data_IF_391784585870
#
_entry.id   IF_391784585870
#
_cell.length_a   1.000
_cell.length_b   1.000
_cell.length_c   1.000
_cell.angle_alpha   90.00
_cell.angle_beta   90.00
_cell.angle_gamma   90.00
#
_symmetry.space_group_name_H-M   'P 1'
#
loop_
_entity.id
_entity.type
_entity.pdbx_description
1 polymer ?
#
# COMPACT_ATOMS: atom_id res chain seq x y z
N UNK A 1 -40.23 -2.72 -6.83
CA UNK A 1 -38.48 -2.21 -6.21
C UNK A 1 -38.15 -2.51 -5.15
N UNK A 2 -37.10 -3.28 -4.81
CA UNK A 2 -36.81 -4.47 -4.10
C UNK A 2 -35.79 -3.76 -3.46
N UNK A 3 -35.58 -3.50 -1.99
CA UNK A 3 -34.56 -3.13 -1.20
C UNK A 3 -32.95 -3.82 -1.69
N UNK A 4 -32.23 -3.46 -2.53
CA UNK A 4 -31.04 -2.81 -2.61
C UNK A 4 -30.61 -1.91 -2.11
N UNK A 5 -30.95 -1.69 -0.47
CA UNK A 5 -29.61 -0.66 -0.23
C UNK A 5 -27.81 -1.31 -0.52
N UNK A 6 -27.77 -1.06 -1.62
CA UNK A 6 -26.44 -1.86 -1.83
C UNK A 6 -25.37 -1.09 -0.92
N UNK A 7 -24.44 -1.55 -0.03
CA UNK A 7 -23.67 -1.09 0.63
C UNK A 7 -22.61 -0.96 -0.20
N UNK A 8 -22.50 0.09 -1.27
CA UNK A 8 -20.96 0.74 -2.02
C UNK A 8 -20.56 0.56 -0.94
N UNK A 9 -19.70 -0.76 -0.48
CA UNK A 9 -17.78 -0.93 -0.45
C UNK A 9 -17.10 0.27 -1.02
N UNK A 10 -16.94 1.03 -0.13
CA UNK A 10 -15.88 2.62 -0.87
C UNK A 10 -14.32 1.97 -0.75
N UNK A 11 -13.63 1.34 -1.59
CA UNK A 11 -12.57 0.88 -0.97
C UNK A 11 -11.45 2.01 -1.39
N UNK A 12 -12.05 3.06 -1.61
CA UNK A 12 -11.25 4.32 -1.61
C UNK A 12 -10.43 4.44 -0.01
N UNK A 13 -11.44 3.65 0.99
CA UNK A 13 -10.90 4.51 2.54
C UNK A 13 -9.72 3.50 2.26
N UNK A 14 -9.78 2.13 2.26
CA UNK A 14 -8.63 1.12 2.37
C UNK A 14 -7.60 1.60 1.96
N UNK A 15 -7.23 2.26 0.34
CA UNK A 15 -5.67 2.75 0.25
C UNK A 15 -5.80 4.37 1.50
N UNK A 16 -6.53 5.05 1.48
CA UNK A 16 -6.39 6.08 2.41
C UNK A 16 -5.82 5.61 3.56
N UNK A 17 -6.11 4.15 4.78
CA UNK A 17 -5.51 3.27 5.30
C UNK A 17 -4.35 3.33 4.87
N UNK A 18 -4.19 2.75 3.85
CA UNK A 18 -2.85 2.25 3.64
C UNK A 18 -1.44 3.55 3.38
N UNK A 19 -2.61 4.71 2.60
CA UNK A 19 -1.24 5.55 2.50
C UNK A 19 -1.29 5.94 3.83
N UNK A 20 -1.54 6.15 4.48
CA UNK A 20 -1.50 6.68 6.46
C UNK A 20 -0.59 5.39 6.85
N UNK A 21 -0.62 4.33 6.88
CA UNK A 21 -0.14 3.41 7.48
C UNK A 21 1.52 3.60 6.77
N UNK A 22 1.95 3.70 5.37
CA UNK A 22 2.66 3.94 4.71
C UNK A 22 3.35 5.43 5.45
N UNK A 23 2.67 6.26 5.46
CA UNK A 23 3.48 7.64 6.11
C UNK A 23 4.10 7.36 7.35
N UNK A 24 3.35 6.84 8.21
CA UNK A 24 3.85 6.04 9.48
C UNK A 24 4.96 5.35 9.20
N UNK A 25 5.40 4.69 8.42
CA UNK A 25 6.21 3.85 7.75
C UNK A 25 7.38 4.67 7.68
N UNK A 26 7.10 5.18 6.75
CA UNK A 26 8.63 6.48 6.00
C UNK A 26 8.82 7.40 7.44
N UNK A 27 8.25 8.11 8.50
CA UNK A 27 8.35 8.67 9.46
C UNK A 27 9.52 7.82 10.29
N UNK A 28 9.17 6.20 10.61
CA UNK A 28 10.30 5.19 11.41
C UNK A 28 11.18 4.98 10.43
N UNK A 29 11.03 5.03 8.95
CA UNK A 29 12.38 4.92 8.39
C UNK A 29 13.28 6.08 8.12
N UNK A 30 12.67 7.30 8.20
CA UNK A 30 14.08 8.06 8.11
C UNK A 30 14.11 8.40 9.09
N UNK A 31 13.06 8.99 10.33
CA UNK A 31 14.12 9.35 11.50
C UNK A 31 14.27 8.31 12.89
N UNK A 32 13.79 7.13 12.84
CA UNK A 32 13.86 5.94 13.66
C UNK A 32 14.58 4.61 13.24
N UNK A 33 15.58 5.07 12.14
CA UNK A 33 15.45 3.40 10.93
C UNK A 33 16.25 2.06 12.27
N UNK A 34 16.53 2.69 13.28
CA UNK A 34 16.92 1.11 14.37
C UNK A 34 15.33 0.84 14.55
N UNK A 35 14.95 1.59 15.05
CA UNK A 35 13.16 1.10 15.50
C UNK A 35 12.41 0.35 14.51
N UNK A 36 12.80 0.71 13.68
CA UNK A 36 12.02 -0.15 11.99
C UNK A 36 12.67 -1.52 11.92
N UNK A 37 14.25 -1.93 11.86
CA UNK A 37 15.22 -2.91 11.81
C UNK A 37 14.85 -4.24 12.77
N UNK A 38 14.79 -3.07 14.12
CA UNK A 38 14.58 -3.94 15.48
C UNK A 38 13.08 -4.60 15.33
N UNK A 39 12.00 -3.97 14.30
CA UNK A 39 10.65 -5.08 14.11
C UNK A 39 11.23 -6.18 13.51
N UNK A 40 12.25 -6.62 12.13
CA UNK A 40 12.54 -7.32 11.53
C UNK A 40 13.46 -8.62 12.24
N UNK A 41 14.63 -7.86 12.91
CA UNK A 41 15.54 -8.59 13.67
C UNK A 41 15.95 -8.37 14.74
N UNK A 42 16.01 -9.14 15.53
CA UNK A 42 16.90 -9.04 16.91
C UNK A 42 19.01 -8.26 16.53
N UNK A 43 19.05 -8.68 15.36
CA UNK A 43 20.60 -8.59 15.10
C UNK A 43 20.95 -6.87 15.57
N UNK A 44 22.03 -6.95 15.42
CA UNK A 44 22.97 -5.77 15.59
C UNK A 44 22.56 -5.20 13.89
N UNK A 45 22.18 -4.18 13.90
CA UNK A 45 22.10 -3.81 12.44
C UNK A 45 23.57 -2.77 12.23
N UNK A 46 24.34 -3.43 10.64
CA UNK A 46 25.34 -2.48 10.16
C UNK A 46 25.04 -0.99 10.05
N UNK A 47 25.72 -0.09 9.38
CA UNK A 47 25.75 1.49 9.22
C UNK A 47 25.07 1.56 8.00
N UNK A 48 25.39 0.49 7.11
CA UNK A 48 24.90 0.34 5.82
C UNK A 48 23.15 -0.31 5.30
N UNK A 49 22.76 -0.84 6.55
CA UNK A 49 21.60 -1.45 6.87
C UNK A 49 20.64 -0.91 7.18
N UNK A 50 21.20 0.71 7.90
CA UNK A 50 20.60 1.59 8.69
C UNK A 50 20.34 2.84 7.32
N UNK A 51 21.13 2.83 6.23
CA UNK A 51 21.34 3.72 5.64
C UNK A 51 20.20 3.63 4.19
N UNK A 52 20.75 2.09 4.01
CA UNK A 52 19.37 1.24 3.05
C UNK A 52 18.07 1.31 3.73
N UNK A 53 17.27 1.26 4.73
CA UNK A 53 16.32 1.72 5.28
C UNK A 53 15.87 3.44 5.14
N UNK A 54 16.66 3.79 5.38
CA UNK A 54 16.53 5.52 5.04
C UNK A 54 16.21 5.53 3.69
N UNK A 55 16.86 5.35 2.79
CA UNK A 55 16.53 5.22 1.26
C UNK A 55 15.28 4.61 0.87
N UNK A 56 14.88 3.49 1.34
CA UNK A 56 14.05 2.37 1.17
C UNK A 56 12.90 3.59 1.69
N UNK A 57 12.58 4.52 2.89
CA UNK A 57 11.58 5.52 3.37
C UNK A 57 11.04 6.43 2.28
N UNK A 58 12.54 7.10 1.80
CA UNK A 58 12.18 7.71 0.85
C UNK A 58 11.52 7.59 -0.51
N UNK A 59 11.76 5.96 -1.02
CA UNK A 59 11.04 5.25 -2.33
C UNK A 59 9.86 5.41 -1.50
N UNK A 60 9.13 5.00 -0.34
CA UNK A 60 8.13 4.97 0.18
C UNK A 60 7.33 6.22 0.45
N UNK A 61 7.67 7.22 0.44
CA UNK A 61 7.40 8.60 0.34
C UNK A 61 7.29 8.88 -1.06
N UNK A 62 7.37 8.71 -1.96
CA UNK A 62 7.66 8.92 -3.23
C UNK A 62 6.24 8.07 -3.73
N UNK A 63 5.98 6.64 -3.69
CA UNK A 63 5.40 6.02 -3.77
C UNK A 63 4.14 6.80 -3.16
N UNK A 64 3.70 6.27 -1.98
CA UNK A 64 2.72 7.22 -1.39
C UNK A 64 1.62 8.08 -1.32
N UNK A 65 2.91 9.28 -1.54
CA UNK A 65 2.69 10.70 -2.47
C UNK A 65 1.79 10.41 -3.96
N UNK A 66 2.56 9.72 -4.93
CA UNK A 66 1.84 9.35 -5.43
C UNK A 66 0.29 8.66 -5.67
N UNK A 67 0.22 7.78 -4.83
CA UNK A 67 -1.14 6.80 -4.81
C UNK A 67 -2.25 8.13 -3.98
N UNK A 68 -1.83 8.85 -3.15
CA UNK A 68 -2.57 9.69 -2.18
C UNK A 68 -3.08 10.57 -3.09
N UNK A 69 -2.37 11.13 -4.04
CA UNK A 69 -2.52 12.29 -5.32
C UNK A 69 -3.54 11.76 -6.20
N UNK A 70 -3.02 10.43 -6.36
CA UNK A 70 -4.46 9.84 -7.18
C UNK A 70 -5.52 9.60 -6.88
N UNK A 71 -5.76 9.04 -5.80
CA UNK A 71 -6.68 8.98 -4.93
C UNK A 71 -7.35 10.38 -4.58
N UNK A 72 -6.93 11.53 -4.34
CA UNK A 72 -7.38 12.73 -4.43
C UNK A 72 -8.14 13.14 -5.77
N UNK A 73 -7.82 12.84 -6.56
CA UNK A 73 -8.19 13.39 -7.84
C UNK A 73 -9.15 12.61 -8.24
N UNK A 74 -9.07 11.45 -8.05
CA UNK A 74 -10.50 10.16 -8.61
C UNK A 74 -10.10 9.52 -9.96
N UNK A 75 -8.63 9.82 -10.36
CA UNK A 75 -8.93 9.22 -11.57
C UNK A 75 -8.28 7.84 -11.89
N UNK A 76 -9.68 7.30 -12.17
CA UNK A 76 -9.27 5.26 -11.49
C UNK A 76 -8.94 4.87 -13.15
N UNK A 77 -8.20 5.71 -14.27
CA UNK A 77 -7.35 4.86 -15.31
C UNK A 77 -5.79 4.82 -14.65
N UNK A 78 -5.36 5.99 -14.10
CA UNK A 78 -4.41 5.98 -13.16
C UNK A 78 -4.16 5.46 -12.71
N UNK A 79 -5.27 5.40 -11.53
CA UNK A 79 -5.07 4.41 -10.24
C UNK A 79 -5.45 3.19 -10.71
N UNK A 80 -5.45 3.06 -11.28
CA UNK A 80 -5.25 1.21 -12.00
C UNK A 80 -4.35 1.36 -12.48
N UNK A 81 -3.13 1.96 -13.36
CA UNK A 81 -1.58 1.87 -13.59
C UNK A 81 -1.04 1.55 -12.25
N UNK A 82 -1.16 2.59 -11.36
CA UNK A 82 -0.30 2.34 -10.06
C UNK A 82 -1.05 1.61 -9.27
N UNK A 83 -1.92 0.59 -9.10
CA UNK A 83 -2.56 -0.50 -8.50
C UNK A 83 -1.53 -1.35 -8.99
N UNK A 84 -1.18 -1.80 -10.49
CA UNK A 84 -0.99 -2.68 -11.10
C UNK A 84 0.88 -3.02 -10.52
N UNK A 85 1.01 -1.57 -10.74
CA UNK A 85 2.72 -1.43 -10.19
C UNK A 85 3.20 -2.13 -8.83
N UNK A 86 1.90 -1.54 -8.33
CA UNK A 86 1.90 -2.31 -6.36
C UNK A 86 1.70 -2.83 -6.44
N UNK A 87 0.99 -3.91 -7.13
CA UNK A 87 0.71 -5.52 -6.69
C UNK A 87 2.24 -6.27 -7.05
N UNK A 88 2.35 -5.75 -8.19
CA UNK A 88 4.29 -6.25 -8.47
C UNK A 88 5.33 -6.26 -7.46
N UNK A 89 5.27 -5.26 -6.83
CA UNK A 89 6.10 -5.05 -5.81
C UNK A 89 5.21 -6.05 -4.41
N UNK A 90 4.39 -5.70 -4.32
CA UNK A 90 3.98 -6.68 -3.69
C UNK A 90 4.53 -8.15 -3.33
N UNK A 91 4.11 -8.59 -4.39
CA UNK A 91 4.99 -9.99 -5.12
C UNK A 91 6.42 -10.11 -4.84
N UNK A 92 7.12 -9.22 -4.85
CA UNK A 92 8.57 -8.75 -4.20
C UNK A 92 8.65 -8.78 -2.85
N UNK A 93 7.79 -7.59 -2.25
CA UNK A 93 8.23 -7.53 -0.79
C UNK A 93 7.58 -9.32 0.16
N UNK A 94 6.31 -10.01 -0.27
CA UNK A 94 6.42 -11.14 0.63
C UNK A 94 7.53 -12.24 0.31
N UNK A 95 8.21 -12.18 -1.21
CA UNK A 95 9.06 -12.91 -1.34
C UNK A 95 10.21 -12.97 -0.53
N UNK A 96 10.51 -11.53 -0.42
CA UNK A 96 11.75 -10.90 0.19
C UNK A 96 11.61 -11.24 1.49
N UNK A 97 10.27 -10.81 1.86
CA UNK A 97 9.94 -11.27 3.87
C UNK A 97 10.66 -12.47 3.98
N UNK A 98 9.70 -13.28 3.17
CA UNK A 98 10.11 -14.72 3.50
C UNK A 98 11.50 -14.92 3.50
N UNK A 99 12.12 -14.99 2.38
CA UNK A 99 13.70 -15.26 1.90
C UNK A 99 14.73 -14.57 3.07
N UNK A 100 14.66 -13.26 3.45
CA UNK A 100 14.38 -12.75 4.88
C UNK A 100 14.34 -13.90 6.15
N UNK A 101 13.31 -14.39 6.78
CA UNK A 101 12.55 -15.05 7.66
C UNK A 101 13.30 -16.14 7.70
N UNK A 102 13.44 -17.21 6.48
CA UNK A 102 14.59 -18.27 6.26
C UNK A 102 15.85 -18.10 6.53
N UNK A 103 16.36 -16.78 5.95
CA UNK A 103 17.75 -16.42 5.80
C UNK A 103 18.61 -16.47 7.56
N UNK A 104 17.15 -15.70 8.31
CA UNK A 104 17.57 -15.02 9.54
C UNK A 104 17.26 -16.54 10.70
N UNK A 105 16.40 -17.51 9.84
CA UNK A 105 16.25 -18.94 10.54
C UNK A 105 15.14 -18.44 11.94
N UNK A 106 14.56 -17.14 11.79
CA UNK A 106 13.29 -16.33 12.58
C UNK A 106 12.04 -15.72 12.09
N UNK A 107 10.99 -16.15 12.87
CA UNK A 107 9.78 -15.56 12.17
C UNK A 107 9.51 -14.33 13.16
N UNK A 108 10.20 -12.96 12.89
CA UNK A 108 9.25 -12.16 13.57
C UNK A 108 8.16 -11.45 13.23
N UNK A 109 7.85 -10.87 14.74
CA UNK A 109 6.12 -10.30 14.66
C UNK A 109 6.35 -9.11 13.61
N UNK A 110 7.28 -8.76 13.34
CA UNK A 110 7.38 -7.19 11.75
C UNK A 110 7.18 -8.22 10.73
N UNK A 111 8.05 -9.76 10.48
CA UNK A 111 8.12 -10.52 9.42
C UNK A 111 6.83 -10.71 9.27
N UNK A 112 5.91 -11.67 10.33
CA UNK A 112 4.25 -12.09 10.07
C UNK A 112 3.66 -10.91 9.56
N UNK A 113 3.17 -9.90 10.25
CA UNK A 113 2.44 -8.77 10.07
C UNK A 113 3.02 -8.09 8.45
N UNK A 114 4.16 -8.08 7.89
CA UNK A 114 4.20 -7.75 6.62
C UNK A 114 3.55 -8.72 5.44
N UNK A 115 3.79 -9.68 5.80
CA UNK A 115 3.62 -10.81 4.99
C UNK A 115 2.02 -10.80 5.35
N UNK A 116 1.19 -11.01 6.13
CA UNK A 116 -0.12 -10.75 6.33
C UNK A 116 -0.93 -9.51 5.49
N UNK A 117 -0.19 -8.49 5.87
CA UNK A 117 -1.03 -6.88 5.52
C UNK A 117 -0.43 -6.93 3.90
N UNK A 118 0.49 -7.27 3.54
CA UNK A 118 0.94 -7.60 1.76
C UNK A 118 0.04 -8.40 1.33
N UNK A 119 -0.54 -9.43 2.15
CA UNK A 119 -1.35 -10.08 1.47
C UNK A 119 -2.65 -9.66 1.06
N UNK A 120 -3.26 -8.93 2.41
CA UNK A 120 -4.46 -8.38 2.36
C UNK A 120 -4.64 -7.41 1.41
N UNK A 121 -3.20 -6.60 1.43
CA UNK A 121 -2.91 -5.36 0.30
C UNK A 121 -3.22 -6.04 -1.20
N UNK A 122 -2.63 -7.27 -1.83
CA UNK A 122 -2.79 -7.48 -3.12
C UNK A 122 -4.63 -8.02 -3.09
N UNK A 123 -4.67 -8.60 -2.08
CA UNK A 123 -6.45 -9.50 -2.66
C UNK A 123 -7.54 -7.76 -3.10
N UNK A 124 -7.23 -6.44 -1.97
CA UNK A 124 -7.71 -5.59 -2.32
C UNK A 124 -7.38 -4.97 -3.63
N UNK A 125 -6.08 -4.76 -3.99
CA UNK A 125 -5.35 -4.46 -5.31
C UNK A 125 -6.47 -5.60 -6.75
N UNK A 126 -5.90 -6.88 -6.16
CA UNK A 126 -6.75 -7.61 -7.62
C UNK A 126 -8.14 -7.07 -7.81
N UNK A 127 -8.83 -7.18 -6.76
CA UNK A 127 -10.50 -6.50 -6.34
C UNK A 127 -10.47 -5.46 -7.50
N UNK A 128 -9.70 -4.23 -7.11
CA UNK A 128 -9.97 -2.73 -7.86
C UNK A 128 -9.36 -2.81 -9.20
N UNK A 129 -8.16 -3.50 -9.36
CA UNK A 129 -7.98 -3.68 -10.86
C UNK A 129 -8.84 -4.78 -12.13
N UNK A 130 -9.46 -5.16 -11.62
CA UNK A 130 -11.10 -6.45 -12.12
C UNK A 130 -11.88 -5.97 -12.23
N UNK A 131 -12.85 -4.53 -10.44
CA UNK A 131 -14.23 -4.32 -10.77
C UNK A 131 -13.75 -3.12 -10.26
N UNK A 132 -12.91 -2.13 -10.78
CA UNK A 132 -12.67 -0.38 -10.31
C UNK A 132 -13.72 0.18 -9.92
N UNK A 133 -15.10 -0.35 -10.13
CA UNK A 133 -16.54 0.35 -9.53
C UNK A 133 -16.48 0.31 -8.24
N UNK A 134 -16.05 -0.80 -7.64
CA UNK A 134 -15.98 -0.40 -6.01
C UNK A 134 -14.99 0.21 -5.23
N UNK A 135 -14.60 1.17 -6.27
CA UNK A 135 -13.39 2.15 -5.73
C UNK A 135 -14.43 3.30 -5.17
N UNK A 136 -15.56 3.59 -5.73
CA UNK A 136 -16.33 4.93 -5.06
C UNK A 136 -15.88 6.30 -5.55
N UNK A 137 -15.38 6.12 -6.57
CA UNK A 137 -14.91 7.28 -7.42
C UNK A 137 -16.21 8.20 -7.99
N UNK A 138 -16.34 9.70 -8.39
CA UNK A 138 -17.47 10.33 -8.74
C UNK A 138 -17.06 9.70 -10.32
N UNK A 139 -18.64 9.18 -11.15
CA UNK A 139 -18.07 9.17 -12.43
C UNK A 139 -18.46 10.80 -13.58
N UNK A 140 -17.68 11.14 -13.86
CA UNK A 140 -17.81 12.54 -14.60
C UNK A 140 -18.88 12.71 -15.94
N UNK A 141 -20.10 12.11 -15.56
CA UNK A 141 -21.17 12.23 -16.00
C UNK A 141 -21.85 13.49 -16.01
N UNK A 142 -21.95 14.37 -14.67
CA UNK A 142 -22.53 15.32 -14.67
C UNK A 142 -22.47 16.89 -15.36
N UNK A 143 -21.50 16.85 -16.17
CA UNK A 143 -20.57 17.72 -17.25
C UNK A 143 -21.75 17.90 -18.63
N UNK A 144 -22.57 16.92 -18.66
CA UNK A 144 -23.28 16.28 -19.91
C UNK A 144 -24.61 16.59 -19.87
N UNK A 145 -25.44 16.96 -18.50
CA UNK A 145 -26.41 17.32 -18.38
C UNK A 145 -26.56 18.40 -18.38
N UNK A 146 -25.79 19.46 -18.34
CA UNK A 146 -26.46 20.64 -18.59
C UNK A 146 -25.99 21.61 -19.51
N UNK A 147 -25.94 21.04 -20.53
CA UNK A 147 -25.86 21.58 -22.20
C UNK A 147 -27.45 21.42 -22.91
N UNK A 148 -28.37 20.28 -21.98
CA UNK A 148 -29.40 21.00 -22.65
C UNK A 148 -30.54 21.16 -22.21
#
# INVERSE_FOLDING_TARGET
MSNETKVRIKLKYAFYGEALLNTIMVILCIFIPQFFIRQLTSETSSTLSLEMVIWYGILLFVITFIMTGILIIENQKAFKIVMIGYLFGDWFQIGAAIHFAIKLNSWTFGIIFTIVITAVLIILRFIVIFKPQFLGFKYNNDIKENEN
#
